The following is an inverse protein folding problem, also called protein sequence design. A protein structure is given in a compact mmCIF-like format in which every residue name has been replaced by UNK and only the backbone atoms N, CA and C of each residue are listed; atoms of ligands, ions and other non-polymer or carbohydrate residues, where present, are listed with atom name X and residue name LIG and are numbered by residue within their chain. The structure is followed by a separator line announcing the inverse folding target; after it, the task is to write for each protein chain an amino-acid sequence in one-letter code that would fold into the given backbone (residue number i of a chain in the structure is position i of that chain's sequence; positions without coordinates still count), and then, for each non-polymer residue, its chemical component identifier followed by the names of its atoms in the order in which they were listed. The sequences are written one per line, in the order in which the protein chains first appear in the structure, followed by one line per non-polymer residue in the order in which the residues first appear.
data_IF_866258057820
#
_entry.id   IF_866258057820
#
_cell.length_a   1.000
_cell.length_b   1.000
_cell.length_c   1.000
_cell.angle_alpha   90.00
_cell.angle_beta   90.00
_cell.angle_gamma   90.00
#
_symmetry.space_group_name_H-M   'P 1'
#
loop_
_entity.id
_entity.type
_entity.pdbx_description
1 polymer ?
#
# COMPACT_ATOMS: atom_id res chain seq x y z
N UNK A 1 -2.39 14.33 -24.56
CA UNK A 1 -1.91 12.96 -24.79
C UNK A 1 -0.65 12.64 -25.78
N UNK A 2 0.32 12.02 -25.93
CA UNK A 2 1.19 12.72 -26.65
C UNK A 2 1.40 11.84 -27.98
N UNK A 3 1.32 12.73 -29.11
CA UNK A 3 1.06 12.32 -30.55
C UNK A 3 2.26 12.02 -31.31
N UNK A 4 3.41 11.85 -30.25
CA UNK A 4 4.43 11.43 -31.14
C UNK A 4 4.82 9.60 -31.24
N UNK A 5 4.51 9.44 -30.25
CA UNK A 5 4.22 7.55 -30.08
C UNK A 5 3.78 6.99 -31.42
N UNK A 6 2.23 7.32 -32.01
CA UNK A 6 1.59 6.74 -32.85
C UNK A 6 2.06 7.19 -34.31
N UNK A 7 3.03 7.80 -34.73
CA UNK A 7 3.72 8.37 -35.86
C UNK A 7 5.70 7.95 -36.26
N UNK A 8 5.68 7.10 -35.38
CA UNK A 8 7.19 6.92 -35.21
C UNK A 8 7.53 5.22 -35.23
N UNK A 9 7.48 4.70 -36.67
CA UNK A 9 7.57 3.29 -36.78
C UNK A 9 8.46 2.52 -36.03
N UNK A 10 9.77 3.22 -35.43
CA UNK A 10 10.82 2.35 -34.79
C UNK A 10 9.92 2.27 -33.18
N UNK A 11 9.25 3.21 -32.51
CA UNK A 11 8.57 3.12 -31.62
C UNK A 11 7.35 2.25 -31.20
N UNK A 12 6.63 2.30 -32.43
CA UNK A 12 5.59 1.37 -32.78
C UNK A 12 6.05 0.04 -32.45
N UNK A 13 7.46 -0.50 -33.37
CA UNK A 13 8.08 -1.64 -33.33
C UNK A 13 8.43 -2.00 -31.95
N UNK A 14 8.85 -1.23 -31.19
CA UNK A 14 8.92 -1.17 -29.96
C UNK A 14 8.32 -1.49 -28.75
N UNK A 15 7.05 -0.91 -29.03
CA UNK A 15 5.78 -0.79 -28.20
C UNK A 15 5.13 -3.10 -28.38
N UNK A 16 5.34 -3.11 -29.58
CA UNK A 16 4.46 -4.55 -29.84
C UNK A 16 6.34 -5.17 -29.29
N UNK A 17 7.25 -5.08 -29.25
CA UNK A 17 8.08 -6.06 -28.87
C UNK A 17 8.15 -6.18 -27.07
N UNK A 18 6.97 -5.03 -26.46
CA UNK A 18 7.23 -4.82 -24.90
C UNK A 18 5.75 -5.94 -24.74
N UNK A 19 4.58 -5.83 -26.02
CA UNK A 19 3.48 -6.00 -25.41
C UNK A 19 3.57 -7.63 -26.02
N UNK A 20 4.65 -8.20 -26.89
CA UNK A 20 4.97 -9.91 -26.99
C UNK A 20 5.79 -10.56 -25.90
N UNK A 21 6.42 -9.82 -25.34
CA UNK A 21 7.86 -10.65 -24.75
C UNK A 21 7.63 -9.20 -22.70
N UNK A 22 6.68 -10.58 -22.16
CA UNK A 22 7.18 -9.39 -21.04
C UNK A 22 7.78 -9.99 -20.29
N UNK A 23 8.86 -10.83 -20.19
CA UNK A 23 10.32 -10.36 -19.50
C UNK A 23 11.34 -9.64 -20.36
N UNK A 24 11.00 -8.42 -21.30
CA UNK A 24 11.83 -7.64 -22.03
C UNK A 24 12.37 -7.14 -21.14
N UNK A 25 13.92 -6.58 -20.86
CA UNK A 25 14.73 -5.84 -20.29
C UNK A 25 14.83 -4.78 -20.70
N UNK A 26 13.88 -3.88 -20.03
CA UNK A 26 14.21 -1.88 -20.82
C UNK A 26 15.61 -1.53 -20.64
N UNK A 27 15.73 -0.61 -21.98
CA UNK A 27 17.02 -0.50 -21.99
C UNK A 27 17.18 0.73 -21.80
N UNK A 28 16.43 1.97 -22.00
CA UNK A 28 16.30 3.56 -22.16
C UNK A 28 15.28 3.91 -22.02
N UNK A 29 15.28 5.49 -21.54
CA UNK A 29 14.02 6.12 -21.30
C UNK A 29 12.99 5.76 -22.30
N UNK A 30 13.39 5.90 -23.48
CA UNK A 30 12.05 5.43 -24.41
C UNK A 30 11.42 4.71 -24.16
N UNK A 31 12.23 3.15 -23.56
CA UNK A 31 11.22 2.09 -23.58
C UNK A 31 10.19 1.67 -22.08
N UNK A 32 11.06 2.67 -21.17
CA UNK A 32 10.19 3.42 -20.00
C UNK A 32 9.63 4.32 -20.15
N UNK A 33 9.38 5.12 -21.17
CA UNK A 33 8.23 5.88 -21.51
C UNK A 33 7.10 4.98 -22.01
N UNK A 34 7.34 4.02 -23.31
CA UNK A 34 6.02 3.32 -23.85
C UNK A 34 5.54 1.95 -22.73
N UNK A 35 6.77 1.26 -21.66
CA UNK A 35 6.19 0.33 -20.75
C UNK A 35 5.41 1.31 -19.97
N UNK A 36 5.18 2.33 -19.36
CA UNK A 36 4.27 3.14 -18.38
C UNK A 36 3.32 3.07 -19.12
N UNK A 37 2.84 3.75 -20.84
CA UNK A 37 1.95 3.93 -21.17
C UNK A 37 1.03 2.49 -21.55
N UNK A 38 2.11 1.44 -21.47
CA UNK A 38 1.07 0.04 -21.64
C UNK A 38 0.71 -0.32 -20.40
N UNK A 39 0.54 0.67 -19.20
CA UNK A 39 0.54 0.55 -18.13
C UNK A 39 1.04 -1.06 -17.25
N UNK A 40 2.54 -1.14 -17.73
CA UNK A 40 3.44 -2.06 -17.75
C UNK A 40 3.86 -1.23 -15.59
N UNK A 41 3.80 -2.13 -14.55
CA UNK A 41 4.03 -1.69 -13.30
C UNK A 41 4.52 -2.55 -12.40
N UNK A 42 5.81 -2.38 -11.61
CA UNK A 42 6.14 -3.34 -10.67
C UNK A 42 5.70 -2.99 -9.67
N UNK A 43 5.47 -3.93 -8.64
CA UNK A 43 4.95 -3.60 -7.04
C UNK A 43 5.99 -3.99 -6.86
N UNK A 44 6.70 -3.17 -6.05
CA UNK A 44 8.33 -3.27 -4.79
C UNK A 44 7.99 -4.00 -3.92
N UNK A 45 6.44 -4.59 -3.86
CA UNK A 45 6.77 -5.28 -2.46
C UNK A 45 6.09 -7.03 -2.75
N UNK A 46 5.88 -6.96 -4.07
CA UNK A 46 5.61 -8.58 -4.39
C UNK A 46 6.46 -8.90 -5.69
N UNK A 47 7.06 -7.83 -6.19
CA UNK A 47 8.30 -7.96 -7.09
C UNK A 47 9.10 -9.77 -6.93
N UNK A 48 9.52 -10.42 -7.86
CA UNK A 48 10.14 -10.99 -8.51
C UNK A 48 11.86 -10.79 -8.51
N UNK A 49 13.10 -11.58 -8.34
CA UNK A 49 14.47 -11.39 -8.57
C UNK A 49 14.03 -10.97 -10.59
N UNK A 50 13.28 -11.24 -11.40
CA UNK A 50 13.17 -11.21 -12.46
C UNK A 50 12.50 -10.14 -12.82
N UNK A 51 11.32 -9.64 -12.34
CA UNK A 51 10.61 -8.39 -11.60
C UNK A 51 11.65 -7.07 -11.95
N UNK A 52 12.48 -7.15 -11.14
CA UNK A 52 13.12 -6.00 -10.50
C UNK A 52 14.68 -5.98 -11.57
N UNK A 53 14.76 -7.06 -12.54
CA UNK A 53 15.78 -7.33 -13.73
C UNK A 53 15.18 -6.84 -14.99
N UNK A 54 13.93 -6.83 -14.95
CA UNK A 54 13.69 -5.93 -16.30
C UNK A 54 13.61 -4.50 -16.18
N UNK A 55 14.02 -3.53 -14.87
CA UNK A 55 13.71 -2.29 -14.55
C UNK A 55 16.11 -1.56 -14.90
N UNK A 56 15.98 -1.32 -15.99
CA UNK A 56 17.68 -0.92 -15.73
C UNK A 56 18.36 -0.62 -14.84
N UNK A 57 19.68 -1.08 -14.55
CA UNK A 57 20.25 -0.51 -13.95
C UNK A 57 20.48 -1.65 -12.60
N UNK A 58 19.79 -2.08 -12.48
CA UNK A 58 19.60 -3.44 -11.51
C UNK A 58 20.45 -4.36 -11.17
N UNK A 59 21.23 -4.67 -10.78
CA UNK A 59 21.95 -6.31 -10.91
C UNK A 59 21.58 -7.22 -9.81
N UNK A 60 21.94 -8.22 -10.61
CA UNK A 60 21.24 -9.87 -10.00
C UNK A 60 21.12 -9.67 -8.42
N UNK A 61 22.38 -9.02 -8.02
CA UNK A 61 22.65 -9.29 -6.51
C UNK A 61 21.91 -8.06 -6.06
N UNK A 62 21.21 -6.57 -6.81
CA UNK A 62 20.69 -5.92 -6.30
C UNK A 62 19.29 -6.18 -5.87
N UNK A 63 18.61 -7.13 -7.36
CA UNK A 63 17.42 -7.49 -7.09
C UNK A 63 16.68 -8.73 -6.04
N UNK A 64 17.93 -9.53 -5.67
CA UNK A 64 17.62 -10.25 -4.81
C UNK A 64 18.17 -9.73 -3.79
N UNK A 65 18.40 -9.27 -3.00
CA UNK A 65 18.68 -8.19 -1.90
C UNK A 65 17.28 -7.79 -1.80
N UNK A 66 16.75 -6.98 -2.24
CA UNK A 66 15.55 -6.58 -2.64
C UNK A 66 14.13 -7.50 -2.35
N UNK A 67 14.45 -8.16 -3.05
CA UNK A 67 13.40 -9.69 -2.68
C UNK A 67 13.50 -10.48 -1.36
N UNK A 68 14.51 -10.49 -0.82
CA UNK A 68 15.19 -11.10 0.57
C UNK A 68 14.54 -10.19 1.48
N UNK A 69 14.71 -8.98 1.55
CA UNK A 69 14.19 -7.70 2.35
C UNK A 69 12.54 -7.70 2.49
N UNK A 70 11.86 -7.50 1.35
CA UNK A 70 10.27 -7.70 1.22
C UNK A 70 9.86 -9.22 1.72
N UNK A 71 10.77 -10.23 1.85
CA UNK A 71 10.22 -11.40 1.97
C UNK A 71 10.77 -11.75 3.88
N UNK A 72 11.68 -10.78 3.89
CA UNK A 72 11.82 -10.86 5.77
C UNK A 72 10.81 -9.76 6.21
N UNK A 73 10.01 -9.29 5.51
CA UNK A 73 9.18 -8.31 6.48
C UNK A 73 9.14 -6.80 6.24
N UNK A 74 10.45 -6.44 5.66
CA UNK A 74 10.18 -4.73 4.92
C UNK A 74 9.58 -4.72 4.07
N UNK A 75 8.50 -3.90 4.12
CA UNK A 75 7.52 -2.81 3.14
C UNK A 75 8.18 -1.69 3.20
N UNK A 76 8.55 -1.57 1.32
CA UNK A 76 8.57 -0.09 0.60
C UNK A 76 7.35 0.46 0.64
N UNK A 77 7.69 1.28 0.92
CA UNK A 77 6.72 2.94 0.41
C UNK A 77 6.71 4.17 -0.33
N UNK A 78 8.14 3.69 -1.15
CA UNK A 78 8.51 4.84 -1.87
C UNK A 78 9.96 4.67 -2.68
N UNK A 79 10.28 5.08 -3.42
CA UNK A 79 11.40 4.92 -4.04
C UNK A 79 12.86 4.78 -3.48
N UNK A 80 12.41 5.92 -2.69
CA UNK A 80 13.78 6.59 -1.60
C UNK A 80 14.16 5.25 -1.20
N UNK A 81 13.12 4.68 -0.43
CA UNK A 81 13.40 3.06 0.33
C UNK A 81 14.18 2.41 -0.51
N UNK A 82 14.13 2.02 -1.46
CA UNK A 82 14.92 1.14 -2.61
C UNK A 82 15.77 1.60 -2.47
N UNK A 83 16.50 3.15 -2.98
CA UNK A 83 17.33 3.58 -2.46
C UNK A 83 18.23 3.57 -1.77
N UNK A 84 17.88 3.84 -0.12
CA UNK A 84 17.98 3.36 0.71
C UNK A 84 18.73 1.89 0.76
N UNK A 85 18.02 0.85 0.74
CA UNK A 85 18.18 -0.68 0.49
C UNK A 85 19.14 -0.54 -0.06
N UNK A 86 19.53 -0.14 -1.20
CA UNK A 86 20.55 -0.40 -2.29
C UNK A 86 21.92 0.66 -2.33
N UNK A 87 21.82 1.25 -0.92
CA UNK A 87 22.69 2.13 -0.79
C UNK A 87 23.31 3.16 -2.37
N UNK A 88 22.16 3.79 -3.17
CA UNK A 88 22.30 3.81 -4.04
C UNK A 88 21.50 5.76 -4.21
N UNK A 89 21.68 6.45 -4.60
CA UNK A 89 21.68 8.14 -4.94
C UNK A 89 19.93 7.56 -5.54
N UNK A 90 19.18 8.41 -4.76
CA UNK A 90 17.97 8.40 -5.39
C UNK A 90 17.72 8.99 -7.23
N UNK A 91 18.38 9.62 -7.39
CA UNK A 91 18.32 10.46 -8.43
C UNK A 91 18.31 9.24 -9.95
N UNK A 92 19.02 7.96 -9.32
CA UNK A 92 19.39 7.09 -10.47
C UNK A 92 18.15 6.60 -10.52
N UNK A 93 16.95 6.46 -9.53
CA UNK A 93 15.71 5.26 -9.66
C UNK A 93 14.73 6.45 -9.99
N UNK A 94 14.68 7.92 -10.65
CA UNK A 94 14.07 8.71 -10.39
C UNK A 94 13.60 8.36 -12.01
N UNK A 95 13.86 7.91 -13.07
CA UNK A 95 13.05 7.31 -14.11
C UNK A 95 12.73 6.41 -13.91
N UNK A 96 12.84 5.21 -12.92
CA UNK A 96 11.83 4.30 -12.63
C UNK A 96 10.44 4.12 -12.00
N UNK A 97 10.69 5.22 -11.44
CA UNK A 97 9.63 5.66 -10.39
C UNK A 97 8.02 5.79 -10.96
N UNK A 98 7.48 5.71 -12.11
CA UNK A 98 6.66 5.96 -12.93
C UNK A 98 5.84 4.25 -13.01
N UNK A 99 6.94 3.35 -13.29
CA UNK A 99 6.92 2.47 -12.87
C UNK A 99 6.82 1.21 -11.88
N UNK A 100 7.13 1.90 -10.80
CA UNK A 100 7.44 1.43 -9.46
C UNK A 100 5.74 1.72 -8.64
N UNK A 101 5.17 0.69 -8.13
CA UNK A 101 4.06 0.86 -7.59
C UNK A 101 4.55 0.12 -5.86
N UNK A 102 4.08 0.70 -4.98
CA UNK A 102 4.26 0.21 -3.13
C UNK A 102 3.48 0.15 -2.50
N UNK A 103 2.66 -0.73 -2.92
CA UNK A 103 1.13 -1.49 -2.22
C UNK A 103 1.52 -2.30 -1.01
N UNK A 104 0.51 -1.30 0.01
CA UNK A 104 0.59 -2.43 1.18
C UNK A 104 -0.73 -3.41 1.34
N UNK A 105 -0.42 -4.51 1.44
CA UNK A 105 -0.77 -5.58 2.04
C UNK A 105 -0.60 -6.11 3.12
N UNK A 106 -2.05 -5.89 3.73
CA UNK A 106 -2.40 -5.90 5.27
C UNK A 106 -2.43 -8.01 4.97
N UNK A 107 -1.17 -8.99 5.69
CA UNK A 107 -1.34 -9.84 5.14
C UNK A 107 -2.18 -10.66 6.53
N UNK A 108 -2.76 -9.90 7.50
CA UNK A 108 -3.14 -10.20 8.77
C UNK A 108 -4.71 -9.39 8.37
N UNK A 109 -4.76 -9.16 7.50
CA UNK A 109 -6.63 -8.44 7.38
C UNK A 109 -7.53 -9.05 6.47
N UNK A 110 -7.10 -9.88 6.44
CA UNK A 110 -8.09 -11.70 6.16
C UNK A 110 -9.65 -12.15 7.00
N UNK A 111 -9.32 -11.93 8.30
CA UNK A 111 -10.30 -12.26 8.72
C UNK A 111 -11.44 -10.77 9.29
N UNK A 112 -12.05 -10.82 8.07
CA UNK A 112 -13.32 -9.58 8.61
C UNK A 112 -13.81 -10.23 10.14
N UNK A 113 -14.06 -9.49 10.88
CA UNK A 113 -14.81 -9.51 12.07
C UNK A 113 -15.96 -10.22 12.31
N UNK A 114 -16.03 -11.43 12.94
CA UNK A 114 -17.52 -12.28 12.20
C UNK A 114 -18.93 -11.12 13.21
N UNK A 115 -18.29 -10.13 14.24
CA UNK A 115 -19.32 -9.34 14.63
C UNK A 115 -18.48 -7.92 14.58
N UNK A 116 -19.87 -7.25 13.84
CA UNK A 116 -19.69 -6.18 14.00
C UNK A 116 -20.78 -5.15 15.31
N UNK A 117 -19.76 -4.37 16.27
CA UNK A 117 -20.78 -4.00 17.34
C UNK A 117 -20.92 -2.25 17.13
N UNK A 118 -22.17 -1.35 17.37
CA UNK A 118 -22.76 -0.47 17.47
C UNK A 118 -22.19 0.41 19.12
N UNK A 119 -21.93 1.12 18.70
CA UNK A 119 -20.94 1.57 19.97
C UNK A 119 -22.15 2.72 20.98
N UNK A 120 -23.03 2.89 19.79
CA UNK A 120 -23.77 3.87 20.33
C UNK A 120 -24.76 3.17 21.36
N UNK A 121 -25.08 2.06 21.45
CA UNK A 121 -26.13 0.96 21.85
C UNK A 121 -25.57 -0.47 22.52
N UNK A 122 -24.46 -0.47 22.79
CA UNK A 122 -23.84 -1.27 22.80
C UNK A 122 -23.22 -1.20 24.43
N UNK A 123 -23.46 -2.46 25.62
CA UNK A 123 -22.84 -2.41 26.63
C UNK A 123 -21.70 -2.12 27.16
N UNK A 124 -21.45 -1.98 28.17
CA UNK A 124 -19.84 -1.99 28.33
C UNK A 124 -18.93 -3.43 28.22
N UNK A 125 -19.94 -4.30 28.90
CA UNK A 125 -19.81 -6.02 28.71
C UNK A 125 -19.42 -5.97 27.06
N UNK A 126 -20.54 -5.85 26.21
CA UNK A 126 -20.24 -6.00 24.79
C UNK A 126 -19.13 -5.35 24.22
N UNK A 127 -18.67 -3.73 24.69
CA UNK A 127 -17.52 -3.60 24.55
C UNK A 127 -16.37 -3.65 24.04
N UNK A 128 -16.31 -4.19 25.95
CA UNK A 128 -14.77 -4.82 25.88
C UNK A 128 -14.63 -6.18 25.68
N UNK A 129 -15.47 -6.86 24.80
CA UNK A 129 -15.21 -8.27 24.13
C UNK A 129 -14.71 -8.03 22.51
N UNK A 130 -14.74 -6.32 22.33
CA UNK A 130 -14.52 -6.09 21.02
C UNK A 130 -12.77 -5.96 21.19
N UNK A 131 -12.09 -6.73 20.00
CA UNK A 131 -10.79 -6.49 20.12
C UNK A 131 -10.43 -5.52 20.24
N UNK A 132 -9.07 -4.62 20.91
CA UNK A 132 -8.60 -3.19 21.21
C UNK A 132 -9.58 -2.14 22.07
N UNK A 133 -10.75 -3.18 22.32
CA UNK A 133 -11.37 -2.35 23.47
C UNK A 133 -10.87 -2.85 24.85
N UNK A 134 -10.57 -2.36 25.78
CA UNK A 134 -10.41 -2.69 27.50
C UNK A 134 -11.55 -2.23 27.95
N UNK A 135 -11.58 -3.01 29.55
CA UNK A 135 -12.67 -2.32 30.03
C UNK A 135 -12.99 -0.69 30.35
N UNK A 136 -11.72 -0.48 30.37
CA UNK A 136 -11.65 1.33 30.70
C UNK A 136 -11.85 1.95 29.34
N UNK A 137 -11.52 1.86 27.93
CA UNK A 137 -12.09 2.25 26.82
C UNK A 137 -13.63 1.82 26.93
N UNK A 138 -13.87 0.90 27.44
CA UNK A 138 -15.32 0.36 27.08
C UNK A 138 -16.15 1.18 27.93
N UNK A 139 -15.45 1.48 29.24
CA UNK A 139 -16.18 2.92 29.76
C UNK A 139 -16.55 3.79 29.56
N UNK A 140 -15.45 4.93 29.45
CA UNK A 140 -15.04 5.83 28.47
C UNK A 140 -16.30 5.92 27.51
N UNK A 141 -16.27 4.73 26.46
CA UNK A 141 -17.32 4.70 25.51
C UNK A 141 -18.77 4.97 25.94
N UNK A 142 -18.97 4.58 26.80
CA UNK A 142 -20.49 4.71 27.51
C UNK A 142 -20.89 5.88 28.21
N UNK A 143 -20.17 6.31 29.13
CA UNK A 143 -19.90 7.62 29.51
C UNK A 143 -19.75 8.81 28.95
N UNK A 144 -18.75 8.48 27.95
CA UNK A 144 -19.37 9.83 26.57
C UNK A 144 -20.35 9.88 25.98
N UNK A 145 -20.93 9.28 25.44
CA UNK A 145 -22.08 8.60 24.76
C UNK A 145 -23.33 9.17 25.45
N UNK A 146 -23.28 9.17 27.22
CA UNK A 146 -24.08 9.76 27.64
C UNK A 146 -24.08 11.02 28.32
N UNK A 147 -23.37 11.62 28.43
CA UNK A 147 -22.88 13.24 28.27
C UNK A 147 -23.27 13.75 27.25
N UNK A 148 -22.20 13.47 26.40
CA UNK A 148 -22.43 14.12 24.98
C UNK A 148 -23.35 13.73 24.07
N UNK A 149 -23.99 12.88 23.97
CA UNK A 149 -24.82 12.40 23.07
C UNK A 149 -24.43 11.12 22.03
N UNK A 150 -24.71 10.48 21.43
CA UNK A 150 -24.40 9.56 20.44
C UNK A 150 -23.03 10.08 19.57
N UNK A 151 -22.48 8.98 19.23
CA UNK A 151 -21.46 9.21 17.95
C UNK A 151 -22.14 9.12 17.08
N UNK A 152 -21.39 9.90 15.93
CA UNK A 152 -22.07 10.08 14.55
C UNK A 152 -21.36 8.99 13.86
N UNK A 153 -20.04 9.16 13.86
CA UNK A 153 -18.98 8.35 12.89
C UNK A 153 -17.98 7.93 13.62
N UNK A 154 -17.40 6.94 13.25
CA UNK A 154 -15.46 7.09 13.47
C UNK A 154 -14.96 8.13 13.82
N UNK A 155 -14.92 9.17 13.18
CA UNK A 155 -13.85 10.40 13.32
C UNK A 155 -14.81 11.09 14.95
N UNK A 156 -15.34 11.26 14.56
CA UNK A 156 -16.29 11.80 15.79
C UNK A 156 -16.04 10.95 17.47
N UNK A 157 -15.95 9.56 16.86
CA UNK A 157 -15.87 8.87 18.25
C UNK A 157 -14.35 8.84 18.39
N UNK A 158 -13.23 9.31 17.45
CA UNK A 158 -11.88 9.27 17.26
C UNK A 158 -11.41 10.54 18.58
N UNK A 159 -11.75 11.38 18.06
CA UNK A 159 -12.36 12.94 18.53
C UNK A 159 -12.22 12.86 20.00
N UNK A 160 -13.72 12.70 20.52
CA UNK A 160 -14.42 12.37 21.22
C UNK A 160 -13.72 11.61 22.90
N UNK A 161 -13.15 10.98 22.16
CA UNK A 161 -12.47 9.74 22.84
C UNK A 161 -10.65 9.36 23.61
N UNK A 162 -10.23 10.48 22.26
CA UNK A 162 -8.80 11.09 22.29
C UNK A 162 -8.09 9.84 22.23
N UNK A 163 -8.32 9.10 20.91
CA UNK A 163 -8.02 7.72 20.45
C UNK A 163 -7.00 8.33 19.54
N UNK A 164 -5.31 7.52 19.34
CA UNK A 164 -4.89 7.28 18.38
C UNK A 164 -4.53 6.92 17.30
N UNK A 165 -4.46 7.28 16.11
CA UNK A 165 -4.83 6.68 14.67
C UNK A 165 -4.78 5.14 14.19
N UNK A 166 -3.76 4.57 14.79
CA UNK A 166 -3.77 3.44 14.99
C UNK A 166 -4.81 2.59 15.54
N UNK A 167 -5.31 2.97 16.88
CA UNK A 167 -6.32 2.03 17.58
C UNK A 167 -7.45 2.13 16.68
N UNK A 168 -7.37 3.55 15.38
CA UNK A 168 -8.78 3.53 15.29
C UNK A 168 -8.74 3.05 13.90
N UNK A 169 -7.50 2.90 13.34
CA UNK A 169 -7.52 2.37 12.39
C UNK A 169 -7.67 0.45 12.88
N UNK A 170 -7.51 0.06 13.80
CA UNK A 170 -8.01 -1.25 14.09
C UNK A 170 -9.59 -1.41 14.73
N UNK A 171 -10.27 -0.85 15.16
CA UNK A 171 -11.19 -0.69 15.76
C UNK A 171 -12.49 -0.15 14.64
N UNK A 172 -11.83 0.41 13.27
CA UNK A 172 -12.33 0.62 12.30
C UNK A 172 -13.29 -0.97 11.44
N UNK A 173 -12.92 -2.07 11.84
CA UNK A 173 -13.31 -3.36 10.72
C UNK A 173 -14.36 -3.86 12.38
N UNK A 174 -14.53 -3.32 13.77
CA UNK A 174 -15.87 -3.77 14.72
C UNK A 174 -16.29 -2.67 14.94
N UNK A 175 -16.50 -1.78 14.58
CA UNK A 175 -17.75 -0.53 14.88
C UNK A 175 -18.48 0.38 13.16
N UNK A 176 -19.92 -0.20 13.76
CA UNK A 176 -20.64 0.86 13.09
C UNK A 176 -21.82 1.68 13.95
N UNK A 177 -21.76 2.64 13.05
CA UNK A 177 -22.37 3.59 13.62
C UNK A 177 -23.69 3.79 12.82
N UNK A 178 -24.72 3.21 13.63
CA UNK A 178 -26.57 3.35 13.25
C UNK A 178 -27.29 3.87 13.88
#
# INVERSE_FOLDING_TARGET
MKNWLSWNPRLQKLRAQLIHNPYHRLQSGEEIAIAVELGISIDANQATVDDWLRLPGFSIHQARSLVELSRGGVKFYCVEDIAAALSLSVQRLEPLRPLLNFSYYDEEALALPSQIVNPNVATVETLAKVPFIDLYLAQAIVENRLSEGLFRNLADFQQRLNLPGDAIAQLMYYLRFS
#
